data_IF_584933218837
#
_entry.id   IF_584933218837
#
_cell.length_a   1.000
_cell.length_b   1.000
_cell.length_c   1.000
_cell.angle_alpha   90.00
_cell.angle_beta   90.00
_cell.angle_gamma   90.00
#
_symmetry.space_group_name_H-M   'P 1'
#
loop_
_entity.id
_entity.type
_entity.pdbx_description
1 polymer ?
#
# COMPACT_ATOMS: atom_id res chain seq x y z
N UNK A 1 11.59 22.26 -17.96
CA UNK A 1 12.90 22.17 -16.98
C UNK A 1 11.61 23.10 -16.19
N UNK A 2 10.88 22.67 -15.34
CA UNK A 2 9.91 23.46 -14.14
C UNK A 2 10.76 23.32 -12.82
N UNK A 3 10.97 24.26 -12.30
CA UNK A 3 11.14 23.82 -10.75
C UNK A 3 10.03 23.70 -9.63
N UNK A 4 8.55 23.82 -10.06
CA UNK A 4 7.88 23.90 -9.58
C UNK A 4 6.37 22.34 -9.74
N UNK A 5 7.40 21.05 -9.12
CA UNK A 5 7.09 20.20 -9.34
C UNK A 5 5.74 19.59 -9.58
N UNK A 6 5.63 19.75 -7.96
CA UNK A 6 4.01 19.76 -7.16
C UNK A 6 2.50 20.03 -8.46
N UNK A 7 3.66 21.55 -8.92
CA UNK A 7 2.37 22.66 -10.04
C UNK A 7 2.32 22.19 -11.14
N UNK A 8 3.33 21.14 -11.88
CA UNK A 8 3.29 20.82 -13.02
C UNK A 8 2.23 19.02 -12.67
N UNK A 9 2.83 18.23 -11.42
CA UNK A 9 2.11 17.32 -11.82
C UNK A 9 0.26 18.16 -11.59
N UNK A 10 0.27 18.72 -10.86
CA UNK A 10 -1.24 19.25 -10.46
C UNK A 10 -1.87 19.37 -11.50
N UNK A 11 -1.13 19.86 -12.86
CA UNK A 11 -1.79 20.84 -13.95
C UNK A 11 -2.13 19.54 -15.13
N UNK A 12 -0.72 18.27 -15.00
CA UNK A 12 -1.12 17.10 -15.92
C UNK A 12 -1.48 15.90 -15.77
N UNK A 13 -1.88 15.45 -14.62
CA UNK A 13 -2.21 14.62 -13.48
C UNK A 13 -3.25 14.56 -13.41
N UNK A 14 -3.90 13.02 -13.13
CA UNK A 14 -5.33 12.65 -12.34
C UNK A 14 -5.64 12.20 -11.24
N UNK A 15 -3.72 12.12 -10.75
CA UNK A 15 -3.19 12.07 -9.07
C UNK A 15 -2.21 12.70 -8.89
N UNK A 16 -2.86 13.61 -7.83
CA UNK A 16 -1.59 14.61 -7.22
C UNK A 16 -0.80 14.17 -6.88
N UNK A 17 0.66 14.72 -6.84
CA UNK A 17 1.79 15.03 -5.88
C UNK A 17 2.11 14.18 -4.93
N UNK A 18 2.53 12.39 -4.71
CA UNK A 18 2.56 12.55 -3.88
C UNK A 18 4.03 12.57 -3.37
N UNK A 19 4.89 13.32 -2.05
CA UNK A 19 6.02 13.47 -1.36
C UNK A 19 6.40 12.79 -0.72
N UNK A 20 5.76 11.39 -0.24
CA UNK A 20 6.31 10.46 0.46
C UNK A 20 7.24 9.67 -0.52
N UNK A 21 8.95 9.43 0.00
CA UNK A 21 9.60 8.28 -0.60
C UNK A 21 9.06 6.76 -0.54
N UNK A 22 9.59 6.02 -1.21
CA UNK A 22 9.03 4.70 -1.61
C UNK A 22 9.90 3.49 -1.77
N UNK A 23 10.18 2.70 -0.98
CA UNK A 23 10.97 2.01 -0.92
C UNK A 23 10.67 0.96 -1.91
N UNK A 24 11.89 -0.27 -2.35
CA UNK A 24 11.54 -0.41 -3.49
C UNK A 24 10.68 -1.50 -3.45
N UNK A 25 10.41 -1.88 -2.25
CA UNK A 25 8.78 -2.89 -2.37
C UNK A 25 7.71 -2.32 -2.31
N UNK A 26 7.73 -1.32 -2.00
CA UNK A 26 6.68 -0.59 -2.27
C UNK A 26 6.14 0.22 -4.03
N UNK A 27 7.39 -0.05 -4.35
CA UNK A 27 6.90 0.19 -5.77
C UNK A 27 6.43 -0.56 -6.53
N UNK A 28 5.20 -1.01 -6.49
CA UNK A 28 4.18 -2.26 -6.68
C UNK A 28 3.68 -1.70 -8.55
N UNK A 29 4.90 -2.42 -9.07
CA UNK A 29 5.01 -2.54 -10.46
C UNK A 29 5.78 -3.28 -11.29
N UNK A 30 5.70 -3.82 -12.78
CA UNK A 30 6.75 -4.39 -12.97
C UNK A 30 7.80 -3.84 -13.45
N UNK A 31 7.78 -2.29 -13.19
CA UNK A 31 8.97 -1.35 -13.65
C UNK A 31 9.56 -1.11 -12.34
N UNK A 32 9.12 -1.87 -11.48
CA UNK A 32 9.70 -1.18 -9.91
C UNK A 32 11.21 -1.33 -10.09
N UNK A 33 12.05 -2.10 -10.58
CA UNK A 33 13.43 -1.99 -10.57
C UNK A 33 13.89 -1.13 -11.45
N UNK A 34 13.73 -0.35 -12.58
CA UNK A 34 13.66 0.69 -13.40
C UNK A 34 13.73 1.97 -12.66
N UNK A 35 12.44 2.00 -12.28
CA UNK A 35 12.04 3.17 -11.49
C UNK A 35 12.99 3.17 -10.47
N UNK A 36 13.39 2.15 -9.64
CA UNK A 36 14.21 2.38 -8.16
C UNK A 36 15.90 2.76 -8.55
N UNK A 37 16.73 1.92 -9.80
CA UNK A 37 17.45 2.48 -10.47
C UNK A 37 17.44 3.66 -11.07
N UNK A 38 16.52 4.50 -11.47
CA UNK A 38 16.55 5.59 -12.13
C UNK A 38 17.42 6.91 -11.56
N UNK A 39 18.21 7.35 -12.54
CA UNK A 39 18.83 8.32 -12.11
C UNK A 39 18.16 10.01 -11.62
N UNK A 40 18.46 10.58 -11.01
CA UNK A 40 18.58 11.89 -10.51
C UNK A 40 17.81 12.52 -11.46
N UNK A 41 16.51 13.20 -11.81
CA UNK A 41 16.10 14.28 -12.80
C UNK A 41 15.47 13.08 -14.12
N UNK A 42 16.16 12.23 -14.36
CA UNK A 42 15.99 11.36 -15.64
C UNK A 42 14.16 10.70 -15.34
N UNK A 43 13.47 10.90 -16.53
CA UNK A 43 12.50 10.33 -16.77
C UNK A 43 12.34 8.63 -17.35
N UNK A 44 11.34 8.08 -17.16
CA UNK A 44 11.03 7.01 -17.67
C UNK A 44 9.56 6.88 -17.96
N UNK A 45 9.34 6.63 -19.12
CA UNK A 45 8.00 6.20 -19.73
C UNK A 45 7.80 7.30 -20.83
N UNK A 46 6.33 6.93 -21.94
CA UNK A 46 5.29 6.40 -20.93
C UNK A 46 5.11 4.79 -20.69
N UNK A 47 4.79 4.37 -19.69
CA UNK A 47 4.52 3.13 -19.39
C UNK A 47 2.83 2.54 -18.72
N UNK A 48 2.46 1.64 -19.46
CA UNK A 48 1.13 1.16 -18.68
C UNK A 48 0.99 0.64 -17.46
N UNK A 49 0.47 0.85 -15.85
CA UNK A 49 0.15 -0.02 -14.99
C UNK A 49 -1.05 0.54 -14.66
N UNK A 50 -1.95 -0.73 -14.54
CA UNK A 50 -3.14 -1.33 -15.15
C UNK A 50 -4.23 -0.10 -15.67
N UNK A 51 -4.96 0.39 -15.40
CA UNK A 51 -5.86 1.45 -16.15
C UNK A 51 -4.96 3.12 -16.47
N UNK A 52 -3.71 2.98 -16.14
CA UNK A 52 -3.28 4.21 -16.47
C UNK A 52 -1.70 4.08 -17.15
N UNK A 53 -1.89 5.36 -17.92
CA UNK A 53 -0.44 5.44 -18.47
C UNK A 53 0.30 6.36 -17.88
N UNK A 54 1.64 6.14 -17.50
CA UNK A 54 2.39 6.54 -16.56
C UNK A 54 3.85 7.30 -16.92
N UNK A 55 4.10 8.97 -16.80
CA UNK A 55 5.32 9.06 -17.08
C UNK A 55 6.04 9.39 -15.31
N UNK A 56 7.13 8.62 -15.05
CA UNK A 56 7.98 9.02 -13.56
C UNK A 56 8.93 9.40 -13.86
N UNK A 57 9.30 10.71 -13.18
CA UNK A 57 11.26 11.32 -12.92
C UNK A 57 11.19 11.41 -11.45
N UNK A 58 12.53 10.41 -11.56
CA UNK A 58 13.11 10.51 -10.20
C UNK A 58 13.42 12.31 -10.16
N UNK A 59 13.40 12.41 -8.85
CA UNK A 59 13.39 13.41 -8.31
C UNK A 59 14.64 13.48 -6.84
N UNK A 60 14.65 12.59 -6.46
CA UNK A 60 15.57 12.23 -5.26
C UNK A 60 15.79 10.52 -4.53
N UNK A 61 17.12 10.35 -4.13
CA UNK A 61 16.78 9.09 -3.54
C UNK A 61 18.08 9.38 -2.79
N UNK A 62 17.40 8.06 -1.03
CA UNK A 62 17.95 8.47 -0.37
C UNK A 62 18.41 7.38 0.05
N UNK A 63 19.93 6.94 0.82
CA UNK A 63 20.63 5.73 0.99
C UNK A 63 19.71 5.53 2.72
N UNK A 64 19.81 4.46 3.04
CA UNK A 64 18.93 3.74 4.14
C UNK A 64 17.93 5.35 4.71
N UNK A 65 17.49 5.68 4.01
CA UNK A 65 16.12 6.51 3.94
C UNK A 65 14.88 6.03 4.89
N UNK A 66 14.73 4.64 4.76
CA UNK A 66 13.37 3.88 6.23
C UNK A 66 14.16 2.89 6.73
N UNK A 67 13.99 3.51 7.87
CA UNK A 67 14.33 2.31 8.80
C UNK A 67 13.47 1.79 9.69
N UNK A 68 14.28 0.27 9.82
CA UNK A 68 13.30 -0.47 10.98
C UNK A 68 13.85 -0.51 12.34
N UNK A 69 13.22 -0.76 13.32
CA UNK A 69 13.58 -0.89 14.55
C UNK A 69 12.97 -1.37 15.21
N UNK A 70 13.01 -1.46 16.65
CA UNK A 70 12.47 -2.49 17.79
C UNK A 70 13.10 -1.37 19.10
N UNK A 71 11.71 -1.17 19.57
CA UNK A 71 11.80 -0.45 21.61
C UNK A 71 11.25 -1.22 22.13
N UNK A 72 11.77 -0.98 23.19
CA UNK A 72 11.29 -1.10 24.87
C UNK A 72 11.36 0.45 25.50
N UNK A 73 9.70 0.85 25.64
CA UNK A 73 9.48 2.00 26.22
C UNK A 73 9.56 1.51 27.70
N UNK A 74 10.16 2.52 28.47
CA UNK A 74 10.44 2.82 30.09
C UNK A 74 10.08 4.19 30.44
N UNK A 75 8.46 4.00 30.72
CA UNK A 75 7.86 5.46 30.72
C UNK A 75 7.82 6.31 32.41
N UNK A 76 8.30 7.47 32.80
CA UNK A 76 8.10 7.53 34.26
C UNK A 76 6.62 8.25 34.25
N UNK A 77 6.04 8.85 35.58
CA UNK A 77 5.04 8.95 36.53
C UNK A 77 4.73 10.11 35.26
N UNK A 78 5.49 11.01 35.53
CA UNK A 78 5.23 12.40 34.28
C UNK A 78 5.50 12.68 32.73
N UNK A 79 5.84 11.14 31.88
CA UNK A 79 6.29 11.46 30.70
C UNK A 79 4.95 11.30 30.08
N UNK A 80 4.96 11.29 28.74
CA UNK A 80 3.20 11.72 28.22
C UNK A 80 3.09 10.78 27.70
N UNK A 81 2.04 10.56 27.69
CA UNK A 81 1.07 9.25 27.73
C UNK A 81 1.30 7.99 28.28
N UNK A 82 2.05 8.28 29.93
CA UNK A 82 2.03 6.85 30.89
C UNK A 82 0.94 6.96 31.46
N UNK A 83 0.56 5.56 31.48
CA UNK A 83 -0.76 4.99 32.51
C UNK A 83 -1.00 5.47 33.77
N UNK A 84 -1.52 6.16 34.44
CA UNK A 84 -1.45 5.93 36.03
C UNK A 84 -1.35 5.10 36.58
N UNK A 85 -0.74 3.82 35.98
CA UNK A 85 -0.32 2.65 37.14
C UNK A 85 1.19 2.77 36.86
N UNK A 86 1.90 3.92 36.50
CA UNK A 86 3.20 4.41 36.38
C UNK A 86 3.17 5.35 37.48
N UNK A 87 4.03 4.96 38.51
CA UNK A 87 4.81 5.25 39.59
C UNK A 87 5.69 5.63 40.00
N UNK A 88 6.94 4.66 39.04
CA UNK A 88 8.14 5.20 38.75
C UNK A 88 8.87 6.52 38.48
N UNK A 89 9.60 7.03 39.15
CA UNK A 89 10.35 8.27 38.81
C UNK A 89 10.90 8.15 37.67
N UNK A 90 11.52 9.12 37.51
CA UNK A 90 12.46 9.48 36.08
C UNK A 90 13.59 8.48 36.15
N UNK A 91 14.70 8.41 36.94
CA UNK A 91 15.70 7.98 37.67
C UNK A 91 15.11 6.53 37.35
N UNK A 92 14.56 5.87 37.83
CA UNK A 92 14.26 4.97 38.05
C UNK A 92 13.67 4.06 36.89
N UNK A 93 13.34 4.49 35.75
CA UNK A 93 12.97 4.25 34.26
C UNK A 93 14.36 4.55 33.55
N UNK A 94 14.84 5.16 33.88
CA UNK A 94 16.71 5.43 33.31
C UNK A 94 17.66 4.24 33.86
N UNK A 95 17.25 4.23 35.05
CA UNK A 95 17.81 2.84 35.53
C UNK A 95 17.72 1.28 35.09
N UNK A 96 16.16 1.45 34.81
CA UNK A 96 15.92 0.18 34.07
C UNK A 96 15.95 0.39 32.62
N UNK A 97 16.14 1.31 32.72
CA UNK A 97 16.12 1.17 30.61
C UNK A 97 17.84 0.63 30.72
N UNK A 98 18.87 1.17 31.14
CA UNK A 98 20.24 0.85 30.85
C UNK A 98 20.22 -0.38 31.59
N UNK A 99 19.70 -1.09 32.35
CA UNK A 99 19.77 -2.39 33.13
C UNK A 99 19.47 -3.72 31.72
N UNK A 100 18.25 -3.41 30.97
CA UNK A 100 17.51 -3.75 30.24
C UNK A 100 18.57 -4.07 28.92
N UNK A 101 19.27 -2.50 28.74
CA UNK A 101 20.22 -2.40 27.34
C UNK A 101 21.34 -3.55 27.87
N UNK A 102 21.60 -3.10 29.19
CA UNK A 102 23.31 -4.48 29.76
C UNK A 102 22.51 -6.14 29.42
N UNK A 103 21.43 -5.88 29.46
CA UNK A 103 20.89 -7.77 29.50
C UNK A 103 20.74 -8.08 28.21
N UNK A 104 20.31 -7.18 27.25
CA UNK A 104 20.24 -7.43 25.72
C UNK A 104 21.70 -7.14 25.06
N UNK A 105 22.70 -6.26 25.50
CA UNK A 105 24.05 -6.39 25.48
C UNK A 105 24.83 -8.10 25.39
N UNK A 106 24.60 -8.57 26.28
CA UNK A 106 24.96 -9.82 26.88
C UNK A 106 24.27 -10.89 25.90
N UNK A 107 22.82 -10.88 25.74
CA UNK A 107 22.37 -11.33 24.81
C UNK A 107 21.30 -11.04 23.83
N UNK A 108 21.11 -10.70 22.56
CA UNK A 108 20.57 -10.67 21.93
C UNK A 108 19.36 -10.51 21.72
N UNK A 109 19.59 -11.80 21.77
CA UNK A 109 18.31 -13.10 21.24
C UNK A 109 16.91 -12.58 22.26
N UNK A 110 17.36 -12.24 23.29
CA UNK A 110 16.07 -11.63 24.94
C UNK A 110 15.53 -10.69 23.99
N UNK A 111 15.86 -9.78 23.45
CA UNK A 111 15.19 -8.36 22.91
C UNK A 111 13.78 -8.71 22.98
N UNK A 112 13.00 -9.45 21.92
CA UNK A 112 11.39 -9.52 22.27
C UNK A 112 10.40 -9.78 23.16
N UNK A 113 11.24 -10.73 23.93
CA UNK A 113 10.85 -11.23 25.05
C UNK A 113 10.78 -10.06 26.43
N UNK A 114 11.88 -9.16 26.17
CA UNK A 114 12.26 -8.49 27.23
C UNK A 114 11.36 -7.39 27.27
N UNK A 115 10.82 -7.30 25.48
CA UNK A 115 9.65 -6.24 25.23
C UNK A 115 8.62 -6.50 25.64
N UNK A 116 8.10 -7.30 25.36
CA UNK A 116 6.82 -8.14 26.23
C UNK A 116 6.79 -7.79 27.46
N UNK A 117 7.93 -8.29 28.36
CA UNK A 117 7.58 -8.19 29.73
C UNK A 117 7.68 -7.08 29.90
N UNK A 118 8.54 -6.01 29.54
CA UNK A 118 9.05 -4.77 30.34
C UNK A 118 8.87 -3.62 29.46
N UNK A 119 8.42 -3.59 28.27
CA UNK A 119 7.92 -2.21 27.80
C UNK A 119 6.36 -1.86 28.02
N UNK A 120 6.21 -0.37 27.97
CA UNK A 120 5.01 0.21 28.54
C UNK A 120 4.40 0.73 27.04
N UNK A 121 5.17 0.73 25.94
CA UNK A 121 4.40 0.68 24.84
C UNK A 121 3.78 -0.14 23.89
N UNK A 122 2.83 0.61 23.14
CA UNK A 122 2.09 -0.39 22.12
C UNK A 122 2.59 -1.41 21.48
N UNK A 123 3.93 -1.55 21.22
CA UNK A 123 4.42 -2.56 20.99
C UNK A 123 5.13 -3.80 21.08
N UNK A 124 4.80 -3.59 22.59
CA UNK A 124 5.26 -5.06 23.28
C UNK A 124 4.75 -5.83 22.76
N UNK A 125 3.52 -6.43 22.32
CA UNK A 125 3.29 -7.40 21.88
C UNK A 125 3.58 -7.65 21.03
N UNK A 126 4.12 -6.80 19.76
CA UNK A 126 4.98 -7.86 19.06
C UNK A 126 6.72 -7.49 18.75
N UNK A 127 6.96 -7.51 20.25
CA UNK A 127 8.49 -7.55 20.51
C UNK A 127 9.25 -6.12 20.52
N UNK A 128 8.53 -5.31 20.75
CA UNK A 128 8.59 -4.03 20.09
C UNK A 128 9.00 -3.30 18.83
N UNK A 129 8.48 -4.45 18.01
CA UNK A 129 8.48 -3.91 16.69
C UNK A 129 7.88 -2.66 16.17
N UNK A 130 8.72 -1.80 15.55
CA UNK A 130 7.92 -0.74 14.71
C UNK A 130 7.82 -0.49 13.41
N UNK A 131 8.07 -1.80 12.73
CA UNK A 131 8.02 -1.63 11.30
C UNK A 131 9.35 -0.66 11.03
N UNK A 132 8.67 -0.52 9.48
CA UNK A 132 9.77 0.65 8.84
C UNK A 132 9.30 1.97 8.78
N UNK A 133 9.65 3.06 9.32
CA UNK A 133 9.86 4.76 9.20
C UNK A 133 10.79 5.26 8.54
N UNK A 134 10.09 6.87 8.29
CA UNK A 134 11.14 7.67 8.06
C UNK A 134 11.18 8.74 8.56
N UNK A 135 11.89 9.90 8.01
CA UNK A 135 12.26 11.04 9.18
C UNK A 135 10.70 11.48 9.42
N UNK A 136 10.39 12.66 10.35
CA UNK A 136 9.38 13.37 10.66
C UNK A 136 8.33 11.86 11.29
N UNK A 137 8.62 10.70 11.60
CA UNK A 137 7.20 9.84 12.10
C UNK A 137 7.45 9.40 13.99
N UNK A 138 9.13 9.77 14.02
CA UNK A 138 9.29 9.29 15.39
C UNK A 138 9.78 10.72 16.13
N UNK A 139 9.85 10.40 17.13
CA UNK A 139 10.18 12.14 18.42
C UNK A 139 11.77 12.09 17.72
N UNK A 140 12.40 13.68 17.30
CA UNK A 140 13.41 13.58 16.74
C UNK A 140 14.96 13.12 17.33
N UNK A 141 15.04 12.95 18.94
CA UNK A 141 15.92 12.01 19.48
C UNK A 141 15.94 10.74 19.23
N UNK A 142 14.72 10.22 19.21
CA UNK A 142 14.64 8.47 18.54
C UNK A 142 15.32 8.83 17.50
N UNK A 143 14.61 9.08 16.04
CA UNK A 143 15.13 9.52 14.58
C UNK A 143 16.54 9.63 14.70
N UNK A 144 17.50 10.88 15.33
CA UNK A 144 18.76 10.53 15.03
C UNK A 144 19.58 9.60 15.65
N UNK A 145 19.22 8.95 16.45
CA UNK A 145 19.97 7.82 16.83
C UNK A 145 20.17 6.87 16.29
N UNK A 146 18.43 6.38 15.45
CA UNK A 146 18.41 5.27 14.39
C UNK A 146 19.05 5.47 13.00
N UNK A 147 19.33 6.75 12.85
CA UNK A 147 19.70 7.52 11.42
C UNK A 147 21.79 7.50 11.94
N UNK A 148 21.76 7.46 13.02
CA UNK A 148 23.44 7.85 12.92
C UNK A 148 24.03 6.66 13.05
N UNK A 149 23.31 5.38 13.24
CA UNK A 149 23.94 4.10 13.56
C UNK A 149 23.13 2.93 12.71
N UNK A 150 24.47 2.34 12.86
CA UNK A 150 24.18 0.99 12.06
C UNK A 150 23.19 0.07 12.41
N UNK A 151 23.08 -0.60 11.34
CA UNK A 151 21.73 -2.19 11.84
C UNK A 151 22.72 -3.13 12.82
N UNK A 152 21.87 -3.57 13.72
CA UNK A 152 22.46 -4.21 15.23
C UNK A 152 22.81 -3.26 16.12
N UNK A 153 22.91 -2.08 15.77
CA UNK A 153 23.31 -1.22 17.17
C UNK A 153 21.93 -1.56 18.01
N UNK A 154 22.27 -1.18 19.38
CA UNK A 154 21.12 -1.08 20.72
C UNK A 154 21.73 -0.04 21.47
N UNK A 155 20.49 0.92 21.78
CA UNK A 155 21.09 2.18 23.01
C UNK A 155 20.21 2.58 23.62
N UNK A 156 19.90 3.05 24.59
CA UNK A 156 19.33 4.23 24.96
C UNK A 156 19.17 5.58 24.47
N UNK A 157 17.81 6.26 24.17
CA UNK A 157 17.10 7.25 24.30
C UNK A 157 15.81 8.38 24.83
N UNK A 158 16.41 9.15 25.37
CA UNK A 158 15.10 9.80 26.15
C UNK A 158 14.40 10.17 25.29
N UNK A 159 13.00 10.73 25.12
CA UNK A 159 12.07 11.18 24.99
C UNK A 159 11.11 11.73 25.65
N UNK A 160 9.51 12.39 25.41
CA UNK A 160 8.90 12.80 26.13
C UNK A 160 8.08 12.38 26.60
N UNK A 161 8.28 10.54 25.87
CA UNK A 161 7.33 9.76 26.42
C UNK A 161 8.24 8.76 27.88
N UNK A 162 9.59 8.49 27.56
CA UNK A 162 9.80 7.96 28.37
C UNK A 162 11.38 7.68 28.07
N UNK A 163 12.29 6.74 28.51
CA UNK A 163 13.16 5.69 28.07
C UNK A 163 12.96 4.67 27.11
N UNK A 164 13.70 4.76 25.69
CA UNK A 164 13.43 4.18 24.67
C UNK A 164 14.76 3.18 24.79
N UNK A 165 14.33 1.86 25.18
CA UNK A 165 15.69 0.85 24.51
C UNK A 165 15.77 0.50 23.63
N UNK A 166 16.59 0.97 21.83
CA UNK A 166 15.96 1.40 20.68
C UNK A 166 17.17 -0.36 20.12
N UNK A 167 16.56 -0.93 19.05
CA UNK A 167 17.53 -1.86 18.52
C UNK A 167 17.24 -1.64 17.00
N UNK A 168 18.09 -1.13 16.27
CA UNK A 168 18.19 -0.57 14.58
C UNK A 168 18.21 -2.23 13.87
N UNK A 169 17.25 -2.72 13.27
CA UNK A 169 16.86 -3.96 12.55
C UNK A 169 17.24 -4.38 11.28
N UNK A 170 17.22 -2.66 10.43
CA UNK A 170 16.99 -2.91 9.25
C UNK A 170 16.82 -1.53 8.79
N UNK A 171 17.43 -1.24 7.54
CA UNK A 171 17.60 0.24 6.42
C UNK A 171 17.48 -0.54 5.38
N UNK A 172 16.44 0.52 4.89
CA UNK A 172 16.38 0.59 2.90
C UNK A 172 16.64 1.85 2.00
N UNK A 173 17.21 2.09 1.37
CA UNK A 173 17.28 2.95 0.57
C UNK A 173 15.52 3.28 -0.39
N UNK A 174 15.33 4.43 -0.33
CA UNK A 174 14.39 4.64 -0.72
C UNK A 174 14.38 5.94 -1.68
N UNK A 175 13.14 6.07 -2.71
CA UNK A 175 12.91 7.20 -3.83
C UNK A 175 12.19 8.21 -3.83
N UNK A 176 12.26 9.60 -4.30
CA UNK A 176 11.26 10.46 -4.43
C UNK A 176 10.93 10.20 -6.07
N UNK A 177 9.79 9.52 -6.83
CA UNK A 177 9.36 9.88 -7.63
C UNK A 177 8.19 10.71 -7.99
N UNK A 178 7.98 11.86 -9.27
CA UNK A 178 7.09 12.62 -9.13
C UNK A 178 6.49 11.73 -10.63
N UNK A 179 5.12 11.39 -10.38
CA UNK A 179 4.63 10.80 -11.52
C UNK A 179 3.61 11.74 -11.91
N UNK A 180 3.39 11.56 -13.47
CA UNK A 180 2.20 11.85 -14.28
C UNK A 180 1.16 10.74 -14.45
N UNK A 181 0.15 11.18 -14.16
CA UNK A 181 -0.80 10.23 -14.23
C UNK A 181 -1.85 10.05 -14.93
N UNK A 182 -2.04 9.21 -16.12
CA UNK A 182 -3.53 9.77 -16.71
C UNK A 182 -4.64 7.74 -17.15
N UNK A 183 -5.72 8.35 -16.55
CA UNK A 183 -6.56 6.92 -16.63
C UNK A 183 -6.44 6.69 -18.35
N UNK A 184 -6.58 5.66 -18.94
CA UNK A 184 -6.84 5.40 -20.36
C UNK A 184 -8.27 5.25 -20.50
N UNK A 185 -9.01 5.68 -20.89
CA UNK A 185 -10.25 6.24 -20.75
C UNK A 185 -10.70 5.75 -22.64
N UNK A 186 -11.82 4.57 -22.87
CA UNK A 186 -11.66 4.49 -23.75
C UNK A 186 -12.51 5.92 -25.05
N UNK A 187 -12.06 6.07 -26.27
CA UNK A 187 -12.40 7.15 -27.12
C UNK A 187 -13.47 6.96 -27.18
N UNK A 188 -14.26 7.70 -27.69
CA UNK A 188 -15.89 8.50 -27.97
C UNK A 188 -16.35 7.48 -28.86
N UNK A 189 -15.56 7.02 -30.10
CA UNK A 189 -15.51 6.45 -31.28
C UNK A 189 -15.80 4.93 -30.61
N UNK A 190 -14.36 4.44 -29.65
CA UNK A 190 -14.20 3.11 -29.25
C UNK A 190 -15.61 2.70 -28.66
N UNK A 191 -15.88 3.70 -27.73
CA UNK A 191 -17.28 3.83 -26.81
C UNK A 191 -18.69 3.58 -27.71
N UNK A 192 -18.88 4.21 -28.85
CA UNK A 192 -19.74 3.91 -29.40
C UNK A 192 -19.70 2.69 -30.58
N UNK A 193 -18.48 2.35 -30.85
CA UNK A 193 -18.12 1.11 -31.95
C UNK A 193 -18.89 -0.34 -30.68
N UNK A 194 -18.24 -0.47 -29.69
CA UNK A 194 -18.82 -1.23 -28.44
C UNK A 194 -20.42 -0.90 -28.74
N UNK A 195 -20.63 0.35 -28.00
CA UNK A 195 -22.34 -0.21 -28.19
C UNK A 195 -23.04 -0.37 -28.74
N UNK A 196 -22.85 0.05 -30.51
CA UNK A 196 -23.05 -0.49 -31.57
C UNK A 196 -23.21 -2.41 -31.84
N UNK A 197 -21.60 -2.58 -31.06
CA UNK A 197 -21.82 -3.54 -31.77
C UNK A 197 -22.53 -4.94 -30.48
N UNK A 198 -22.92 -4.07 -29.49
CA UNK A 198 -23.73 -4.62 -28.32
C UNK A 198 -24.86 -4.83 -28.83
N UNK A 199 -25.63 -3.60 -29.40
CA UNK A 199 -27.00 -3.59 -29.84
C UNK A 199 -27.21 -4.51 -31.10
N UNK A 200 -26.33 -4.65 -32.37
CA UNK A 200 -26.06 -5.45 -33.21
C UNK A 200 -26.78 -7.28 -32.54
N UNK A 201 -25.69 -7.41 -31.54
CA UNK A 201 -25.80 -8.35 -31.18
C UNK A 201 -27.09 -8.80 -30.74
N UNK A 202 -27.58 -7.88 -29.59
CA UNK A 202 -28.78 -7.96 -28.84
C UNK A 202 -29.86 -8.29 -29.75
N UNK A 203 -30.28 -7.65 -30.50
CA UNK A 203 -31.04 -7.62 -32.21
C UNK A 203 -31.21 -8.77 -33.05
N UNK A 204 -30.23 -9.43 -33.03
CA UNK A 204 -29.94 -10.80 -33.16
C UNK A 204 -30.33 -11.96 -32.85
N UNK A 205 -29.73 -11.71 -31.23
CA UNK A 205 -29.95 -12.78 -30.41
C UNK A 205 -31.41 -12.71 -29.86
N UNK A 206 -32.18 -12.03 -30.36
CA UNK A 206 -33.59 -12.27 -29.24
C UNK A 206 -34.50 -12.25 -30.65
N UNK A 207 -33.77 -12.77 -32.10
CA UNK A 207 -34.50 -13.45 -33.24
C UNK A 207 -34.11 -14.45 -33.31
N UNK A 208 -33.24 -15.44 -32.03
CA UNK A 208 -32.85 -16.58 -32.78
C UNK A 208 -33.02 -17.16 -31.30
N UNK A 209 -32.81 -18.82 -31.53
CA UNK A 209 -32.79 -20.19 -30.61
C UNK A 209 -31.38 -20.06 -29.91
N UNK A 210 -31.50 -20.21 -28.70
CA UNK A 210 -30.31 -21.21 -28.04
C UNK A 210 -29.33 -21.27 -28.88
N UNK A 211 -29.36 -22.47 -29.83
CA UNK A 211 -28.17 -22.89 -30.41
C UNK A 211 -27.83 -21.72 -31.80
N UNK A 212 -28.09 -20.79 -32.01
CA UNK A 212 -28.23 -19.33 -32.71
C UNK A 212 -27.10 -18.77 -31.76
N UNK A 213 -27.30 -18.56 -31.04
CA UNK A 213 -26.95 -17.56 -29.74
C UNK A 213 -25.02 -17.58 -29.75
N UNK A 214 -23.96 -18.84 -29.51
CA UNK A 214 -22.99 -19.09 -29.80
C UNK A 214 -22.39 -19.06 -31.31
N UNK A 215 -23.07 -18.94 -32.12
CA UNK A 215 -23.16 -18.83 -33.82
C UNK A 215 -22.67 -17.09 -34.12
N UNK A 216 -23.73 -16.56 -33.50
CA UNK A 216 -23.96 -14.95 -33.45
C UNK A 216 -22.79 -14.32 -32.86
N UNK A 217 -22.66 -14.52 -31.60
CA UNK A 217 -21.14 -14.68 -30.96
C UNK A 217 -19.95 -14.64 -31.46
N UNK A 218 -19.66 -15.69 -31.99
CA UNK A 218 -18.55 -16.26 -32.75
C UNK A 218 -18.63 -15.37 -34.09
N UNK A 219 -19.76 -15.18 -34.81
CA UNK A 219 -20.10 -14.28 -35.75
C UNK A 219 -19.60 -12.77 -35.63
N UNK A 220 -19.38 -12.05 -34.92
CA UNK A 220 -19.01 -10.93 -34.01
C UNK A 220 -18.20 -10.71 -33.47
N UNK A 221 -17.13 -11.98 -33.35
CA UNK A 221 -15.87 -11.82 -32.51
C UNK A 221 -16.13 -11.55 -31.03
N UNK A 222 -17.21 -11.80 -30.17
CA UNK A 222 -17.36 -12.01 -28.95
C UNK A 222 -17.04 -13.37 -28.05
N UNK A 223 -16.67 -13.09 -27.31
CA UNK A 223 -16.51 -13.89 -26.17
C UNK A 223 -17.50 -14.49 -25.73
N UNK A 224 -18.59 -15.34 -25.16
CA UNK A 224 -19.55 -15.69 -24.58
C UNK A 224 -18.68 -16.84 -23.75
N UNK A 225 -19.58 -16.87 -22.21
CA UNK A 225 -19.86 -17.68 -20.90
C UNK A 225 -20.51 -18.10 -20.58
N UNK A 226 -20.81 -19.63 -20.79
CA UNK A 226 -22.08 -20.30 -19.86
C UNK A 226 -21.37 -20.11 -18.39
N UNK A 227 -22.37 -19.53 -17.25
CA UNK A 227 -22.60 -19.57 -15.80
C UNK A 227 -23.47 -20.48 -15.39
N UNK A 228 -22.67 -21.91 -14.72
CA UNK A 228 -23.80 -22.77 -13.93
C UNK A 228 -23.78 -22.23 -12.90
N UNK A 229 -24.95 -22.69 -12.04
CA UNK A 229 -25.08 -22.82 -10.69
C UNK A 229 -25.47 -21.65 -9.76
N UNK A 230 -25.99 -20.45 -10.53
CA UNK A 230 -25.92 -19.31 -9.67
C UNK A 230 -27.19 -19.21 -8.96
N UNK A 231 -26.70 -18.50 -7.61
CA UNK A 231 -27.50 -18.51 -6.73
C UNK A 231 -28.42 -16.78 -6.33
N UNK A 232 -29.53 -16.87 -6.08
CA UNK A 232 -30.30 -15.53 -6.30
C UNK A 232 -29.66 -14.73 -5.18
N UNK A 233 -28.93 -15.70 -4.32
CA UNK A 233 -27.91 -14.32 -3.08
C UNK A 233 -26.98 -14.33 -3.46
N UNK A 234 -26.15 -14.72 -4.75
CA UNK A 234 -24.81 -13.94 -5.11
C UNK A 234 -25.09 -12.84 -5.66
N UNK A 235 -23.34 -12.26 -5.20
CA UNK A 235 -23.14 -10.59 -5.45
C UNK A 235 -22.66 -10.77 -7.09
N UNK A 236 -21.73 -11.85 -6.90
CA UNK A 236 -20.66 -12.17 -8.53
C UNK A 236 -21.07 -12.94 -9.23
N UNK A 237 -20.59 -12.39 -10.31
CA UNK A 237 -21.01 -13.81 -11.78
C UNK A 237 -19.24 -13.73 -12.11
N UNK A 238 -18.94 -15.36 -11.90
CA UNK A 238 -18.10 -15.61 -12.38
C UNK A 238 -17.16 -15.32 -14.12
N UNK A 239 -16.34 -14.52 -13.38
CA UNK A 239 -15.70 -14.02 -15.04
C UNK A 239 -16.29 -11.87 -15.14
N UNK A 240 -17.59 -11.97 -14.58
CA UNK A 240 -17.84 -10.34 -14.51
C UNK A 240 -18.20 -9.68 -13.40
N UNK A 241 -17.61 -10.12 -12.28
CA UNK A 241 -17.61 -9.61 -10.99
C UNK A 241 -18.61 -9.22 -10.63
N UNK A 242 -18.88 -8.16 -9.81
CA UNK A 242 -19.86 -8.01 -8.83
C UNK A 242 -21.52 -7.44 -10.11
N UNK A 243 -22.18 -8.16 -9.99
CA UNK A 243 -22.94 -7.95 -10.98
C UNK A 243 -24.53 -8.27 -10.58
N UNK A 244 -25.21 -7.78 -9.38
CA UNK A 244 -26.15 -8.39 -8.28
C UNK A 244 -27.20 -7.80 -8.93
N UNK A 245 -27.21 -6.74 -10.13
CA UNK A 245 -28.88 -6.95 -11.08
C UNK A 245 -28.56 -7.06 -11.88
N UNK A 246 -28.11 -8.23 -12.97
CA UNK A 246 -28.05 -9.36 -13.73
C UNK A 246 -28.53 -10.68 -13.18
N UNK A 247 -28.09 -11.03 -12.00
CA UNK A 247 -28.72 -11.95 -10.83
C UNK A 247 -30.45 -11.66 -10.31
N UNK A 248 -30.23 -10.14 -10.23
CA UNK A 248 -31.62 -10.25 -9.60
C UNK A 248 -32.53 -10.50 -10.96
N UNK A 249 -31.97 -9.94 -11.80
CA UNK A 249 -32.96 -9.84 -13.00
C UNK A 249 -33.28 -11.37 -13.49
N UNK A 250 -32.34 -12.71 -13.74
CA UNK A 250 -32.41 -13.42 -14.24
C UNK A 250 -33.39 -14.56 -13.02
N UNK A 251 -33.46 -14.23 -11.80
CA UNK A 251 -34.42 -14.79 -11.05
C UNK A 251 -35.88 -14.10 -10.88
N UNK A 252 -35.91 -12.55 -11.66
CA UNK A 252 -37.19 -12.34 -11.29
C UNK A 252 -38.29 -13.12 -12.01
N UNK A 253 -39.56 -13.02 -11.77
CA UNK A 253 -40.47 -13.86 -11.94
C UNK A 253 -40.95 -13.03 -13.94
N UNK A 254 -40.61 -11.87 -14.55
CA UNK A 254 -40.60 -11.69 -15.67
C UNK A 254 -39.34 -12.07 -16.17
N UNK A 255 -38.28 -13.15 -16.04
CA UNK A 255 -37.35 -13.19 -16.79
C UNK A 255 -37.76 -14.79 -17.52
N UNK A 256 -37.79 -15.01 -18.78
CA UNK A 256 -37.74 -16.47 -19.28
C UNK A 256 -37.09 -17.09 -19.60
N UNK A 257 -36.79 -18.04 -20.27
CA UNK A 257 -35.41 -18.76 -20.95
C UNK A 257 -35.53 -18.01 -22.39
N UNK A 258 -34.76 -17.66 -23.08
CA UNK A 258 -34.00 -16.81 -24.08
C UNK A 258 -34.08 -15.14 -23.83
N UNK A 259 -34.51 -14.22 -22.88
CA UNK A 259 -34.35 -13.04 -22.39
C UNK A 259 -33.15 -12.61 -22.64
N UNK A 260 -32.88 -11.44 -22.76
CA UNK A 260 -31.62 -10.58 -22.71
C UNK A 260 -31.98 -9.43 -22.49
N UNK A 261 -30.86 -9.19 -21.46
CA UNK A 261 -30.77 -7.78 -20.50
C UNK A 261 -29.54 -7.34 -20.93
#
# INVERSE_FOLDING_TARGET
NTNDISGFVSQHSNIPFDSIYKSKGELISEYSEILFNLNENKVFGPYIEGKNIKISKMIDQKKDGSIRASHILISYKESLGASNLILRSKEEAKQKAFEILRQIRRNPKIFNESASKNSDGPSKDKGGDLGFFQEGFMEKSFFDFVNNNKVGKTGVVETKYGYHVIKITDKEDVVLLANVVQELNPSEYTSNQIFKNATDFEIQALKSNREDFESIAENLALNYKQVDYLNILDEQIPGLGEQRQIIKWSFSDNSEEGDIK
#
